data_IF_871877756543
#
_entry.id   IF_871877756543
#
_cell.length_a   1.000
_cell.length_b   1.000
_cell.length_c   1.000
_cell.angle_alpha   90.00
_cell.angle_beta   90.00
_cell.angle_gamma   90.00
#
_symmetry.space_group_name_H-M   'P 1'
#
loop_
_entity.id
_entity.type
_entity.pdbx_description
1 polymer ?
#
# COMPACT_ATOMS: atom_id res chain seq x y z
N UNK A 1 6.29 3.35 -37.42
CA UNK A 1 5.16 2.25 -36.31
C UNK A 1 5.41 3.05 -35.51
N UNK A 2 4.60 3.96 -35.11
CA UNK A 2 4.18 4.25 -33.36
C UNK A 2 3.78 3.41 -32.56
N UNK A 3 4.41 2.95 -32.19
CA UNK A 3 3.51 2.21 -30.64
C UNK A 3 3.53 2.72 -29.68
N UNK A 4 2.59 3.12 -29.57
CA UNK A 4 1.87 4.16 -28.81
C UNK A 4 1.55 3.47 -27.64
N UNK A 5 2.52 3.34 -26.35
CA UNK A 5 2.42 1.94 -25.18
C UNK A 5 1.28 2.78 -24.37
N UNK A 6 0.45 4.42 -24.48
CA UNK A 6 -0.79 4.55 -24.08
C UNK A 6 -1.61 4.72 -24.65
N UNK A 7 -2.64 3.88 -24.89
CA UNK A 7 -3.91 4.21 -25.76
C UNK A 7 -4.88 5.32 -25.54
N UNK A 8 -4.61 6.79 -26.12
CA UNK A 8 -5.12 7.72 -25.60
C UNK A 8 -6.78 7.63 -26.29
N UNK A 9 -7.17 6.51 -26.91
CA UNK A 9 -8.04 6.85 -27.56
C UNK A 9 -9.25 5.80 -26.81
N UNK A 10 -8.60 5.22 -25.63
CA UNK A 10 -9.64 4.13 -24.79
C UNK A 10 -10.40 4.53 -23.68
N UNK A 11 -11.60 4.88 -24.22
CA UNK A 11 -12.55 4.92 -22.76
C UNK A 11 -13.43 3.85 -22.62
N UNK A 12 -13.99 4.05 -21.69
CA UNK A 12 -14.23 2.64 -20.13
C UNK A 12 -15.27 2.25 -20.83
N UNK A 13 -15.46 2.33 -22.47
CA UNK A 13 -17.39 1.69 -22.98
C UNK A 13 -15.96 0.02 -24.11
N UNK A 14 -15.07 0.80 -23.80
CA UNK A 14 -13.70 -0.19 -24.49
C UNK A 14 -13.69 -1.30 -24.50
N UNK A 15 -14.01 -2.62 -25.45
CA UNK A 15 -13.72 -4.50 -25.58
C UNK A 15 -12.75 -4.25 -24.42
N UNK A 16 -11.46 -3.52 -24.64
CA UNK A 16 -9.90 -4.01 -23.61
C UNK A 16 -10.10 -3.17 -22.73
N UNK A 17 -10.89 -2.31 -21.90
CA UNK A 17 -10.66 -1.59 -20.76
C UNK A 17 -10.61 -2.00 -19.42
N UNK A 18 -9.72 -2.39 -18.59
CA UNK A 18 -9.47 -2.54 -17.39
C UNK A 18 -9.94 -1.41 -16.31
N UNK A 19 -10.71 -1.08 -16.14
CA UNK A 19 -11.29 -0.19 -15.03
C UNK A 19 -11.32 -0.66 -13.69
N UNK A 20 -11.97 0.03 -13.03
CA UNK A 20 -12.26 -0.17 -11.72
C UNK A 20 -12.95 -1.47 -11.32
N UNK A 21 -13.72 -1.47 -12.12
CA UNK A 21 -14.63 -3.15 -12.14
C UNK A 21 -14.15 -3.96 -12.43
N UNK A 22 -12.48 -4.01 -12.88
CA UNK A 22 -11.88 -5.81 -13.20
C UNK A 22 -11.34 -6.27 -12.51
N UNK A 23 -11.49 -7.90 -12.39
CA UNK A 23 -10.69 -8.53 -11.55
C UNK A 23 -9.29 -8.02 -11.37
N UNK A 24 -8.73 -7.58 -12.05
CA UNK A 24 -7.45 -7.16 -11.30
C UNK A 24 -7.49 -6.15 -10.17
N UNK A 25 -8.46 -4.95 -9.98
CA UNK A 25 -8.96 -3.95 -9.01
C UNK A 25 -9.09 -5.10 -7.70
N UNK A 26 -9.83 -5.89 -7.72
CA UNK A 26 -9.85 -6.76 -6.40
C UNK A 26 -8.21 -7.66 -6.46
N UNK A 27 -7.53 -8.18 -6.86
CA UNK A 27 -6.61 -8.46 -7.17
C UNK A 27 -5.32 -7.42 -6.31
N UNK A 28 -5.55 -6.08 -6.49
CA UNK A 28 -5.11 -5.10 -5.64
C UNK A 28 -5.46 -4.50 -4.57
N UNK A 29 -7.13 -4.27 -4.34
CA UNK A 29 -8.25 -4.20 -2.95
C UNK A 29 -7.66 -5.02 -2.18
N UNK A 30 -8.00 -6.30 -2.27
CA UNK A 30 -8.05 -7.64 -1.85
C UNK A 30 -6.92 -8.15 -0.80
N UNK A 31 -5.71 -7.98 -1.41
CA UNK A 31 -3.87 -7.51 -0.43
C UNK A 31 -3.98 -6.44 0.36
N UNK A 32 -4.53 -5.13 -0.07
CA UNK A 32 -4.08 -3.90 0.55
C UNK A 32 -5.03 -4.56 1.85
N UNK A 33 -6.75 -4.44 2.01
CA UNK A 33 -7.36 -4.40 2.94
C UNK A 33 -6.57 -5.58 3.95
N UNK A 34 -6.40 -6.62 3.24
CA UNK A 34 -5.59 -7.90 4.67
C UNK A 34 -4.72 -7.23 5.06
N UNK A 35 -3.58 -5.93 4.38
CA UNK A 35 -2.65 -5.94 5.00
C UNK A 35 -2.35 -4.54 6.23
N UNK A 36 -3.96 -3.91 5.68
CA UNK A 36 -4.49 -2.80 6.80
C UNK A 36 -4.86 -3.46 8.00
N UNK A 37 -5.61 -4.88 7.72
CA UNK A 37 -6.11 -5.65 9.16
C UNK A 37 -5.17 -6.06 9.63
N UNK A 38 -4.25 -6.47 8.95
CA UNK A 38 -2.39 -6.85 10.06
C UNK A 38 -1.98 -6.07 10.94
N UNK A 39 -2.03 -4.49 10.43
CA UNK A 39 -1.09 -2.97 10.77
C UNK A 39 -2.64 -2.45 11.85
N UNK A 40 -4.00 -2.56 11.96
CA UNK A 40 -4.56 -2.28 12.45
C UNK A 40 -4.73 -3.36 13.71
N UNK A 41 -4.78 -4.54 13.80
CA UNK A 41 -4.39 -5.47 14.94
C UNK A 41 -3.22 -5.18 15.38
N UNK A 42 -1.82 -4.39 15.26
CA UNK A 42 -0.95 -3.81 15.31
C UNK A 42 -1.18 -2.67 16.18
N UNK A 43 -2.04 -1.83 16.00
CA UNK A 43 -2.31 -0.71 16.45
C UNK A 43 -2.56 -0.15 18.01
N UNK A 44 -3.21 -1.76 18.66
CA UNK A 44 -3.06 -1.45 20.03
C UNK A 44 -1.66 -1.81 20.89
N UNK A 45 -0.82 -1.85 20.56
CA UNK A 45 0.81 -2.36 20.76
C UNK A 45 1.71 -0.70 20.24
N UNK A 46 1.55 -0.37 18.91
CA UNK A 46 1.64 0.86 18.52
C UNK A 46 1.35 2.15 19.10
N UNK A 47 -0.15 1.98 19.68
CA UNK A 47 -0.67 3.23 20.51
C UNK A 47 0.39 3.78 21.68
N UNK A 48 0.95 3.28 22.37
CA UNK A 48 1.72 4.07 23.72
C UNK A 48 3.03 4.51 23.28
N UNK A 49 3.74 3.84 22.08
CA UNK A 49 5.11 4.47 21.73
C UNK A 49 4.80 5.60 21.16
N UNK A 50 3.46 5.96 20.35
CA UNK A 50 3.58 7.15 18.98
C UNK A 50 2.45 8.09 19.54
N UNK A 51 1.47 7.88 20.19
CA UNK A 51 0.44 8.57 20.69
C UNK A 51 0.32 9.13 22.03
N UNK A 52 0.87 8.49 23.55
CA UNK A 52 0.56 8.96 24.61
C UNK A 52 2.06 9.58 25.20
N UNK A 53 1.97 10.52 25.86
CA UNK A 53 2.50 11.73 26.63
C UNK A 53 2.99 10.94 27.32
N UNK A 54 2.50 10.45 28.17
CA UNK A 54 2.86 9.48 29.50
C UNK A 54 4.70 8.47 29.07
N UNK A 55 4.96 8.43 30.30
CA UNK A 55 6.52 7.79 29.76
C UNK A 55 6.08 6.34 29.90
N UNK A 56 6.28 5.63 28.27
CA UNK A 56 6.21 4.15 28.52
C UNK A 56 7.02 3.72 29.55
N UNK A 57 6.22 2.69 30.16
CA UNK A 57 7.39 2.05 31.35
C UNK A 57 7.94 0.80 30.63
N UNK A 58 9.30 1.02 31.49
CA UNK A 58 9.95 0.09 30.79
C UNK A 58 10.13 -1.74 30.90
N UNK A 59 9.05 -2.09 31.30
CA UNK A 59 8.30 -3.51 31.23
C UNK A 59 7.71 -3.82 29.96
N UNK A 60 6.77 -2.51 29.74
CA UNK A 60 6.24 -2.38 28.18
C UNK A 60 6.91 -2.89 27.15
N UNK A 61 8.32 -2.26 26.75
CA UNK A 61 9.37 -2.92 25.75
C UNK A 61 9.86 -4.30 26.06
N UNK A 62 9.50 -4.66 27.64
CA UNK A 62 10.05 -6.19 26.87
C UNK A 62 8.70 -6.58 26.89
N UNK A 63 7.58 -6.66 27.00
CA UNK A 63 6.44 -7.36 26.47
C UNK A 63 6.68 -7.14 25.23
N UNK A 64 6.59 -6.21 24.75
CA UNK A 64 6.69 -5.56 23.11
C UNK A 64 7.64 -6.22 22.35
N UNK A 65 8.92 -6.47 23.00
CA UNK A 65 9.73 -7.19 22.60
C UNK A 65 9.58 -8.77 22.32
N UNK A 66 8.62 -9.13 23.32
CA UNK A 66 8.35 -10.57 23.40
C UNK A 66 7.77 -10.66 22.36
N UNK A 67 7.06 -10.46 22.31
CA UNK A 67 6.02 -10.27 21.77
C UNK A 67 6.26 -10.30 20.10
N UNK A 68 6.90 -9.43 19.37
CA UNK A 68 7.61 -9.19 18.23
C UNK A 68 8.48 -10.80 17.91
N UNK A 69 9.55 -10.73 19.20
CA UNK A 69 10.09 -12.50 18.80
C UNK A 69 9.19 -13.35 18.70
N UNK A 70 7.70 -13.59 19.41
CA UNK A 70 6.80 -14.29 18.66
C UNK A 70 6.47 -14.41 17.73
N UNK A 71 5.93 -13.23 16.74
CA UNK A 71 5.77 -13.22 15.60
C UNK A 71 6.64 -13.54 14.80
N UNK A 72 7.75 -13.08 14.77
CA UNK A 72 9.54 -13.76 14.01
C UNK A 72 9.51 -15.14 14.16
N UNK A 73 9.49 -15.60 14.95
CA UNK A 73 10.03 -17.28 15.65
C UNK A 73 7.93 -17.78 14.94
N UNK A 74 6.98 -17.14 14.11
CA UNK A 74 5.91 -18.27 13.75
C UNK A 74 6.39 -18.88 12.45
N UNK A 75 5.74 -19.97 12.35
CA UNK A 75 5.79 -20.87 11.39
C UNK A 75 6.06 -20.39 9.48
N UNK A 76 7.61 -20.55 9.11
CA UNK A 76 7.35 -19.56 8.32
C UNK A 76 6.41 -19.98 6.90
N UNK A 77 5.22 -20.71 7.00
CA UNK A 77 4.40 -20.40 6.51
C UNK A 77 3.77 -19.32 6.33
N UNK A 78 3.68 -18.83 7.37
CA UNK A 78 2.80 -17.34 7.22
C UNK A 78 3.73 -16.47 6.91
N UNK A 79 4.75 -16.24 6.59
CA UNK A 79 5.51 -15.44 5.89
C UNK A 79 5.75 -15.51 4.78
N UNK A 80 5.13 -16.73 4.06
CA UNK A 80 4.91 -17.14 2.55
C UNK A 80 3.52 -16.91 2.30
N UNK A 81 2.89 -16.52 3.12
CA UNK A 81 1.54 -16.58 2.73
C UNK A 81 0.97 -14.93 2.67
N UNK A 82 2.10 -14.40 2.98
CA UNK A 82 2.23 -12.54 3.27
C UNK A 82 3.24 -12.35 1.91
N UNK A 83 4.55 -12.98 1.47
CA UNK A 83 4.78 -12.79 0.03
C UNK A 83 3.91 -12.83 -1.18
N UNK A 84 2.98 -14.34 -0.76
CA UNK A 84 2.15 -14.42 -1.75
C UNK A 84 1.00 -13.55 -2.13
N UNK A 85 0.56 -12.63 -1.07
CA UNK A 85 -0.39 -11.84 -1.28
C UNK A 85 0.18 -10.48 -1.67
N UNK A 86 1.53 -9.88 -1.36
CA UNK A 86 2.19 -8.69 -2.11
C UNK A 86 2.02 -9.22 -3.61
N UNK A 87 2.84 -10.46 -4.08
CA UNK A 87 2.85 -10.70 -5.10
C UNK A 87 1.37 -10.59 -5.75
N UNK A 88 0.56 -10.86 -5.43
CA UNK A 88 -1.02 -10.90 -6.15
C UNK A 88 -1.31 -9.30 -6.11
N UNK A 89 -0.73 -8.75 -5.30
CA UNK A 89 -0.96 -6.89 -5.64
C UNK A 89 -0.27 -6.60 -6.85
N UNK A 90 1.05 -6.69 -6.87
CA UNK A 90 1.65 -6.71 -7.98
C UNK A 90 0.86 -7.04 -9.26
N UNK A 91 0.61 -8.25 -9.30
CA UNK A 91 -0.26 -9.09 -10.63
C UNK A 91 -1.44 -8.33 -11.00
N UNK A 92 -1.87 -7.46 -9.90
CA UNK A 92 -3.01 -7.19 -10.04
C UNK A 92 -2.80 -5.64 -11.04
N UNK A 93 -1.98 -4.91 -10.55
CA UNK A 93 -0.86 -3.58 -11.11
C UNK A 93 -0.43 -3.67 -12.53
N UNK A 94 0.15 -4.63 -12.48
CA UNK A 94 0.35 -5.09 -13.51
C UNK A 94 -0.39 -5.77 -15.10
N UNK A 95 -1.24 -6.22 -14.57
CA UNK A 95 -2.17 -6.63 -15.33
C UNK A 95 -3.07 -5.49 -15.90
N UNK A 96 -3.41 -4.24 -15.15
CA UNK A 96 -3.90 -3.01 -15.64
C UNK A 96 -3.32 -1.59 -16.49
N UNK A 97 -1.87 -2.49 -16.33
CA UNK A 97 -0.88 -1.38 -16.88
C UNK A 97 -0.79 -2.13 -17.79
N UNK A 98 -0.98 -3.29 -18.34
CA UNK A 98 -1.53 -3.67 -19.87
C UNK A 98 -2.05 -3.40 -20.62
N UNK A 99 -1.16 -2.54 -21.50
CA UNK A 99 -2.16 -1.31 -22.36
C UNK A 99 -2.93 -0.69 -22.04
N UNK A 100 -2.48 0.56 -21.25
CA UNK A 100 -2.90 1.40 -20.13
C UNK A 100 -4.46 2.24 -20.68
N UNK A 101 -5.11 2.78 -20.51
CA UNK A 101 -5.74 3.90 -20.71
C UNK A 101 -5.83 5.18 -19.96
N UNK A 102 -5.59 6.45 -20.02
CA UNK A 102 -4.40 7.65 -19.27
C UNK A 102 -5.51 7.77 -18.24
N UNK A 103 -6.60 6.83 -17.36
CA UNK A 103 -6.92 6.74 -16.21
C UNK A 103 -5.77 5.83 -15.50
N UNK A 104 -6.33 4.60 -16.22
CA UNK A 104 -5.06 3.68 -15.53
C UNK A 104 -3.66 4.34 -15.42
N UNK A 105 -2.92 4.70 -16.43
CA UNK A 105 -1.40 5.80 -15.89
C UNK A 105 -1.88 6.35 -14.84
N UNK A 106 -3.12 7.09 -14.75
CA UNK A 106 -2.62 8.50 -13.58
C UNK A 106 -2.99 7.82 -12.67
N UNK A 107 -4.03 6.85 -11.86
CA UNK A 107 -4.32 5.89 -11.04
C UNK A 107 -3.71 5.24 -10.35
N UNK A 108 -3.76 3.78 -11.01
CA UNK A 108 -3.03 2.75 -11.22
C UNK A 108 -1.94 3.01 -11.10
N UNK A 109 -1.09 3.48 -11.71
CA UNK A 109 0.50 3.86 -11.79
C UNK A 109 1.11 4.61 -10.60
N UNK A 110 0.10 5.96 -10.17
CA UNK A 110 0.45 6.53 -8.82
C UNK A 110 0.39 5.33 -7.74
N UNK A 111 -0.77 4.55 -7.65
CA UNK A 111 -0.80 3.37 -6.65
C UNK A 111 0.48 2.29 -6.78
N UNK A 112 1.04 1.76 -7.97
CA UNK A 112 1.94 0.74 -8.51
C UNK A 112 2.96 1.77 -7.53
N UNK A 113 3.17 3.07 -7.57
CA UNK A 113 4.13 3.88 -6.48
C UNK A 113 4.07 3.90 -5.71
N UNK A 114 2.87 4.03 -5.12
CA UNK A 114 3.50 3.80 -3.38
C UNK A 114 2.93 2.45 -2.90
N UNK A 115 2.53 1.65 -3.57
CA UNK A 115 2.60 -0.15 -3.16
C UNK A 115 4.08 -0.66 -2.91
N UNK A 116 5.07 -0.32 -4.26
CA UNK A 116 6.08 -0.12 -4.25
C UNK A 116 7.11 0.39 -2.82
N UNK A 117 6.63 1.40 -2.53
CA UNK A 117 7.08 2.02 -0.94
C UNK A 117 6.97 1.41 0.40
N UNK A 118 5.60 1.22 0.00
CA UNK A 118 4.82 0.19 1.20
C UNK A 118 5.53 -1.26 1.25
N UNK A 119 6.18 -1.70 -0.26
CA UNK A 119 6.57 -3.32 -0.12
C UNK A 119 8.19 -2.68 0.50
N UNK A 120 9.09 -1.55 0.41
CA UNK A 120 10.19 -1.05 0.41
C UNK A 120 10.21 -0.81 1.52
N UNK A 121 9.21 -0.24 2.98
CA UNK A 121 8.79 -0.04 4.13
C UNK A 121 9.19 -1.67 4.71
N UNK A 122 8.03 -2.47 3.99
CA UNK A 122 7.73 -3.97 4.87
C UNK A 122 9.13 -4.20 4.88
N UNK A 123 10.09 -4.81 3.68
CA UNK A 123 11.33 -5.41 3.67
C UNK A 123 12.10 -4.82 4.67
N UNK A 124 12.38 -3.15 4.32
CA UNK A 124 13.77 -2.50 4.73
C UNK A 124 13.33 -2.67 6.76
N UNK A 125 12.20 -2.25 7.05
CA UNK A 125 11.82 -1.59 8.47
C UNK A 125 11.35 -3.11 9.16
N UNK A 126 10.13 -3.48 8.71
CA UNK A 126 9.55 -4.58 9.32
C UNK A 126 10.06 -5.75 9.34
N UNK A 127 10.42 -6.04 8.70
CA UNK A 127 11.22 -7.85 8.47
C UNK A 127 12.49 -7.71 8.85
N UNK A 128 13.79 -6.54 9.19
CA UNK A 128 14.51 -6.15 9.52
C UNK A 128 14.51 -5.77 10.54
N UNK A 129 13.69 -4.80 11.09
CA UNK A 129 13.34 -4.80 12.59
C UNK A 129 12.52 -6.06 13.55
N UNK A 130 12.45 -7.01 13.03
CA UNK A 130 12.22 -8.44 13.81
C UNK A 130 12.95 -8.96 13.96
N UNK A 131 13.71 -9.22 12.79
CA UNK A 131 14.93 -9.87 12.82
C UNK A 131 16.15 -9.18 14.29
N UNK A 132 15.95 -8.26 13.77
CA UNK A 132 17.05 -7.29 15.10
C UNK A 132 16.49 -7.35 16.51
N UNK A 133 14.99 -7.45 16.89
CA UNK A 133 14.52 -7.72 17.72
C UNK A 133 14.87 -9.26 18.35
N UNK A 134 14.62 -10.06 17.45
CA UNK A 134 14.72 -11.24 17.51
C UNK A 134 16.46 -11.71 17.72
N UNK A 135 17.17 -11.47 17.42
CA UNK A 135 18.76 -11.51 17.37
C UNK A 135 19.55 -11.09 18.42
N UNK A 136 18.72 -10.29 19.34
CA UNK A 136 19.28 -9.49 20.73
C UNK A 136 20.21 -8.71 20.11
N UNK A 137 20.22 -7.46 18.86
CA UNK A 137 21.08 -7.07 18.80
C UNK A 137 21.92 -5.80 19.53
N UNK A 138 21.53 -5.58 20.61
CA UNK A 138 21.48 -4.42 21.45
C UNK A 138 22.08 -5.14 22.76
N UNK A 139 21.87 -6.53 23.09
CA UNK A 139 22.82 -7.24 23.94
C UNK A 139 21.76 -7.44 25.24
N UNK A 140 22.20 -8.45 26.28
CA UNK A 140 21.13 -9.39 27.23
C UNK A 140 20.86 -7.76 28.27
N UNK A 141 21.91 -6.81 28.77
CA UNK A 141 21.30 -5.72 29.18
C UNK A 141 20.63 -4.67 28.93
N UNK A 142 20.29 -4.68 27.62
CA UNK A 142 19.32 -3.49 26.25
C UNK A 142 20.09 -2.13 26.32
N UNK A 143 21.79 -2.14 26.42
CA UNK A 143 22.09 -1.31 26.93
C UNK A 143 22.97 -0.50 24.98
N UNK A 144 23.13 -1.70 24.62
CA UNK A 144 23.80 -1.71 23.45
C UNK A 144 23.07 -0.43 22.45
N UNK A 145 23.59 -0.35 21.35
CA UNK A 145 23.29 0.30 20.34
C UNK A 145 23.42 0.10 18.68
N UNK A 146 22.52 0.32 18.09
CA UNK A 146 22.84 -0.26 16.49
C UNK A 146 23.00 0.83 16.01
N UNK A 147 23.84 0.59 15.12
CA UNK A 147 24.59 1.59 14.26
C UNK A 147 24.17 1.51 12.97
N UNK A 148 23.68 2.54 12.62
CA UNK A 148 22.84 2.57 11.36
C UNK A 148 23.71 3.26 9.86
N UNK A 149 24.78 3.07 9.35
CA UNK A 149 25.35 4.13 8.52
C UNK A 149 24.20 4.28 7.22
N UNK A 150 23.68 5.65 7.35
CA UNK A 150 22.53 6.19 6.34
C UNK A 150 23.60 6.95 5.33
N UNK A 151 23.20 6.59 3.63
CA UNK A 151 24.01 7.42 3.43
C UNK A 151 23.62 8.80 2.97
N UNK A 152 22.57 9.57 3.36
CA UNK A 152 22.68 10.82 3.86
C UNK A 152 22.55 11.63 5.39
N UNK A 153 22.82 10.44 6.19
CA UNK A 153 22.55 10.90 7.87
C UNK A 153 23.82 10.96 8.80
N UNK A 154 25.05 10.21 7.73
CA UNK A 154 25.55 9.80 8.92
C UNK A 154 25.64 8.22 9.74
N UNK A 155 26.53 8.30 10.91
CA UNK A 155 26.16 6.88 11.65
C UNK A 155 25.09 7.47 12.64
N UNK A 156 24.09 6.46 12.97
CA UNK A 156 22.92 6.64 13.53
C UNK A 156 22.57 5.55 14.83
N UNK A 157 23.27 5.84 15.94
CA UNK A 157 22.64 5.04 16.72
C UNK A 157 21.62 4.70 17.79
N UNK A 158 21.07 3.51 17.55
CA UNK A 158 19.81 3.84 18.19
C UNK A 158 19.53 2.34 18.69
N UNK A 159 19.05 3.27 20.55
CA UNK A 159 18.60 2.57 21.41
C UNK A 159 17.84 1.36 21.70
N UNK A 160 17.13 0.70 22.01
CA UNK A 160 16.36 -0.50 22.11
C UNK A 160 15.02 -0.05 21.78
N UNK A 161 14.86 1.08 22.61
CA UNK A 161 13.70 1.70 22.94
C UNK A 161 13.10 2.40 21.41
N UNK A 162 13.72 3.42 21.10
CA UNK A 162 14.31 4.34 20.08
C UNK A 162 13.78 3.34 18.45
N UNK A 163 14.57 1.69 18.36
CA UNK A 163 14.31 0.97 17.68
C UNK A 163 12.91 0.27 17.39
N UNK A 164 12.24 0.14 18.64
CA UNK A 164 11.11 -0.25 18.75
C UNK A 164 9.68 1.00 18.52
N UNK A 165 10.11 1.76 18.56
CA UNK A 165 9.44 3.36 18.46
C UNK A 165 9.36 3.64 16.40
N UNK A 166 10.42 3.20 15.82
CA UNK A 166 10.84 3.51 14.69
C UNK A 166 9.79 2.36 14.09
N UNK A 167 10.21 0.86 14.32
CA UNK A 167 9.26 -0.41 14.03
C UNK A 167 7.97 0.25 13.67
N UNK A 168 7.25 0.87 15.13
CA UNK A 168 5.93 1.02 15.30
C UNK A 168 5.63 2.35 14.28
N UNK A 169 6.26 3.20 14.10
CA UNK A 169 6.31 4.22 13.10
C UNK A 169 6.57 3.59 11.80
N UNK A 170 6.47 2.79 11.99
CA UNK A 170 6.97 1.90 10.34
C UNK A 170 5.76 2.03 10.02
N UNK A 171 5.12 0.87 11.02
CA UNK A 171 3.56 0.14 10.52
C UNK A 171 2.93 1.36 10.36
N UNK A 172 2.94 2.54 11.03
CA UNK A 172 2.09 3.71 11.12
C UNK A 172 1.67 4.15 9.48
N UNK A 173 3.53 4.55 8.80
CA UNK A 173 3.35 5.08 7.59
C UNK A 173 2.96 3.80 6.24
N UNK A 174 3.70 2.89 6.78
CA UNK A 174 2.96 1.40 5.69
C UNK A 174 1.18 1.77 6.02
N UNK A 175 0.67 1.93 7.13
CA UNK A 175 -0.86 1.93 7.07
C UNK A 175 -1.12 3.15 5.75
N UNK A 176 -0.65 4.38 5.95
CA UNK A 176 -1.31 5.25 5.61
C UNK A 176 -1.06 5.37 4.03
N UNK A 177 0.22 4.87 3.61
CA UNK A 177 0.69 4.57 2.17
C UNK A 177 -0.32 4.02 1.68
N UNK A 178 -0.57 2.31 2.25
CA UNK A 178 -1.73 1.68 1.73
C UNK A 178 -2.93 2.43 1.29
N UNK A 179 -3.42 3.10 2.28
CA UNK A 179 -4.89 3.73 2.81
C UNK A 179 -4.63 4.82 1.86
N UNK A 180 -3.49 5.04 1.41
CA UNK A 180 -3.43 6.31 -0.10
C UNK A 180 -3.62 5.45 -1.77
N UNK A 181 -3.35 4.13 -1.52
CA UNK A 181 -3.92 3.56 -2.74
C UNK A 181 -4.93 3.09 -2.94
N UNK A 182 -5.92 2.66 -1.48
CA UNK A 182 -7.03 2.95 -1.79
C UNK A 182 -7.83 4.05 -2.39
N UNK A 183 -7.33 4.91 -2.04
CA UNK A 183 -7.79 6.60 -2.12
C UNK A 183 -7.93 6.37 -3.59
N UNK A 184 -6.56 6.06 -3.97
CA UNK A 184 -6.73 6.36 -5.56
C UNK A 184 -7.21 5.55 -6.41
N UNK A 185 -7.53 4.35 -6.12
CA UNK A 185 -8.34 3.55 -6.54
C UNK A 185 -10.01 3.70 -6.73
N UNK A 186 -10.09 4.14 -5.10
CA UNK A 186 -11.48 4.87 -5.31
C UNK A 186 -11.60 6.01 -6.17
N UNK A 187 -10.68 6.87 -6.18
CA UNK A 187 -10.77 8.00 -6.94
C UNK A 187 -10.83 7.71 -8.10
N UNK A 188 -10.11 6.69 -8.85
CA UNK A 188 -10.48 5.88 -10.51
C UNK A 188 -12.16 5.65 -10.66
N UNK A 189 -12.22 5.05 -9.67
CA UNK A 189 -13.83 4.45 -9.76
C UNK A 189 -14.58 5.59 -9.60
N UNK A 190 -14.52 6.43 -8.95
CA UNK A 190 -15.36 8.03 -9.17
C UNK A 190 -15.27 8.34 -10.73
N UNK A 191 -14.20 8.89 -11.31
CA UNK A 191 -13.13 9.58 -12.38
C UNK A 191 -14.72 8.27 -13.56
N UNK A 192 -14.09 6.95 -13.48
CA UNK A 192 -14.83 6.26 -14.41
C UNK A 192 -16.33 6.38 -14.46
N UNK A 193 -16.60 7.21 -13.62
CA UNK A 193 -18.40 7.20 -12.67
C UNK A 193 -18.96 8.01 -13.98
N UNK A 194 -18.21 9.04 -13.52
CA UNK A 194 -18.25 10.80 -13.91
C UNK A 194 -17.85 10.68 -15.67
N UNK A 195 -17.60 9.87 -16.29
CA UNK A 195 -17.46 9.98 -17.37
C UNK A 195 -18.22 9.21 -18.16
N UNK A 196 -18.76 8.11 -17.45
CA UNK A 196 -19.91 7.26 -18.02
C UNK A 196 -21.16 8.13 -18.18
N UNK A 197 -21.75 8.78 -16.74
CA UNK A 197 -22.63 9.80 -16.79
C UNK A 197 -22.56 10.88 -17.59
N UNK A 198 -21.47 11.39 -17.88
CA UNK A 198 -21.59 12.69 -18.93
C UNK A 198 -21.68 12.25 -20.36
N UNK A 199 -21.03 10.71 -20.49
CA UNK A 199 -21.33 10.64 -21.63
C UNK A 199 -22.73 10.15 -22.20
N UNK A 200 -23.34 9.21 -21.45
CA UNK A 200 -24.87 9.00 -21.61
C UNK A 200 -25.74 10.44 -21.92
N UNK A 201 -25.61 11.52 -20.64
CA UNK A 201 -25.99 12.84 -21.26
C UNK A 201 -26.14 13.45 -22.68
N UNK A 202 -24.28 13.44 -23.39
CA UNK A 202 -24.12 13.59 -24.29
C UNK A 202 -24.35 12.85 -25.58
N UNK A 203 -25.08 11.48 -25.17
CA UNK A 203 -25.28 10.77 -26.50
C UNK A 203 -27.13 11.17 -26.50
N UNK A 204 -27.72 11.08 -25.25
CA UNK A 204 -29.48 11.70 -25.23
C UNK A 204 -29.81 13.05 -25.91
N UNK A 205 -28.89 14.04 -25.73
CA UNK A 205 -28.53 15.30 -26.88
C UNK A 205 -28.23 15.10 -27.87
N UNK A 206 -27.38 14.04 -28.19
CA UNK A 206 -26.86 13.86 -30.04
C UNK A 206 -28.35 13.09 -30.42
N UNK A 207 -29.18 12.01 -29.89
CA UNK A 207 -30.20 11.33 -30.37
C UNK A 207 -31.57 12.29 -30.17
N UNK A 208 -31.89 13.12 -29.59
CA UNK A 208 -32.44 14.56 -29.89
C UNK A 208 -32.26 15.16 -31.08
N UNK A 209 -31.03 15.63 -31.20
CA UNK A 209 -30.83 16.56 -32.27
C UNK A 209 -30.98 16.12 -33.61
N UNK A 210 -30.92 14.43 -33.70
CA UNK A 210 -31.10 13.59 -34.72
C UNK A 210 -32.34 13.42 -34.96
N UNK A 211 -32.96 13.42 -34.05
CA UNK A 211 -34.95 12.90 -34.57
C UNK A 211 -34.88 14.25 -34.44
N UNK A 212 -35.51 15.74 -34.15
CA UNK A 212 -35.50 17.01 -34.61
C UNK A 212 -34.93 17.14 -36.35
N UNK A 213 -33.27 16.72 -36.41
CA UNK A 213 -33.62 16.79 -37.71
C UNK A 213 -34.14 15.92 -38.94
N UNK A 214 -34.38 14.84 -38.64
CA UNK A 214 -35.38 14.05 -39.49
C UNK A 214 -36.86 14.67 -39.33
N UNK A 215 -37.66 14.89 -38.32
CA UNK A 215 -38.47 15.63 -38.91
C UNK A 215 -38.86 17.21 -39.40
N UNK A 216 -38.03 17.50 -40.18
CA UNK A 216 -37.47 18.69 -41.01
C UNK A 216 -37.30 18.26 -42.21
#
# INVERSE_FOLDING_TARGET
>A
MDAKWIDWSKTTRSKDYRGSSSFATFMIIGPVCFFLGILFASFPYDFPLLWTSDPVPPSYYDQLATHLRFMHAAPPLISRVLNIVVFVGFLGFFAKLFRPSEANVLFDGSSLVLYVIGVGIYLANIVKGLRDVTADVWGADGKGTLSHEGPISGEVKLSREDSLKVLSASNTILALVLVGVLVLQAGQWYAERKEADDEEVREAGDKKTAAAKKKQ
#
